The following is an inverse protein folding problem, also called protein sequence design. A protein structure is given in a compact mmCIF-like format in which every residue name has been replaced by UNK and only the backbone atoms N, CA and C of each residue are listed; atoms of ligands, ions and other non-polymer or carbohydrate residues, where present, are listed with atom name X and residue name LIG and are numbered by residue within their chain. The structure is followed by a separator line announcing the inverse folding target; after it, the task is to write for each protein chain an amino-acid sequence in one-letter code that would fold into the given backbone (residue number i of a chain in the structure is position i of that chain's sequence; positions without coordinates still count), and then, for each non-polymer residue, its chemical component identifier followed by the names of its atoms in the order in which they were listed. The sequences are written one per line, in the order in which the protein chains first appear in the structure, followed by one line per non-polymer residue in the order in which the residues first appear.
data_IF_533746567710
#
_entry.id   IF_533746567710
#
_cell.length_a   1.000
_cell.length_b   1.000
_cell.length_c   1.000
_cell.angle_alpha   90.00
_cell.angle_beta   90.00
_cell.angle_gamma   90.00
#
_symmetry.space_group_name_H-M   'P 1'
#
loop_
_entity.id
_entity.type
_entity.pdbx_description
1 polymer ?
#
# COMPACT_ATOMS: atom_id res chain seq x y z
N UNK A 1 -13.90 34.22 -13.09
CA UNK A 1 -13.06 33.52 -12.32
C UNK A 1 -12.06 33.23 -13.34
N UNK A 2 -10.71 33.74 -11.91
CA UNK A 2 -9.07 33.47 -13.20
C UNK A 2 -9.05 32.37 -13.55
N UNK A 3 -8.49 31.65 -14.62
CA UNK A 3 -8.42 30.45 -15.08
C UNK A 3 -7.15 29.60 -14.21
N UNK A 4 -6.01 30.36 -13.42
CA UNK A 4 -5.38 29.87 -12.28
C UNK A 4 -6.29 29.10 -11.03
N UNK A 5 -7.67 29.91 -10.47
CA UNK A 5 -8.75 29.08 -9.52
C UNK A 5 -9.36 27.88 -10.24
N UNK A 6 -9.81 27.99 -11.24
CA UNK A 6 -9.65 26.56 -11.80
C UNK A 6 -8.76 25.50 -12.13
N UNK A 7 -7.73 25.71 -12.35
CA UNK A 7 -6.73 24.90 -12.68
C UNK A 7 -6.44 24.16 -11.03
N UNK A 8 -6.27 25.19 -9.87
CA UNK A 8 -6.14 24.76 -8.41
C UNK A 8 -6.76 23.48 -8.27
N UNK A 9 -8.46 24.05 -7.97
CA UNK A 9 -9.32 23.04 -8.07
C UNK A 9 -9.35 21.72 -8.28
N UNK A 10 -9.20 21.58 -9.76
CA UNK A 10 -8.88 20.36 -10.47
C UNK A 10 -7.45 19.57 -9.39
N UNK A 11 -6.51 19.99 -9.87
CA UNK A 11 -5.16 19.79 -9.25
C UNK A 11 -5.77 19.13 -7.41
N UNK A 12 -6.32 19.89 -6.62
CA UNK A 12 -7.06 19.75 -5.52
C UNK A 12 -8.21 17.97 -5.33
N UNK A 13 -8.65 18.32 -6.44
CA UNK A 13 -9.66 17.37 -6.86
C UNK A 13 -9.16 15.72 -6.81
N UNK A 14 -8.18 15.81 -8.01
CA UNK A 14 -7.44 14.93 -7.87
C UNK A 14 -6.44 14.46 -6.74
N UNK A 15 -6.00 15.36 -5.92
CA UNK A 15 -5.32 14.98 -5.20
C UNK A 15 -6.20 14.14 -3.94
N UNK A 16 -7.33 14.88 -3.88
CA UNK A 16 -8.61 13.89 -3.16
C UNK A 16 -9.06 12.82 -3.34
N UNK A 17 -9.02 12.53 -4.59
CA UNK A 17 -9.45 11.31 -5.05
C UNK A 17 -8.14 10.33 -4.58
N UNK A 18 -6.68 10.90 -5.41
CA UNK A 18 -5.76 9.86 -4.90
C UNK A 18 -5.62 9.66 -3.58
N UNK A 19 -5.82 10.37 -2.01
CA UNK A 19 -6.28 9.95 -0.72
C UNK A 19 -7.33 8.83 -0.63
N UNK A 20 -8.23 9.16 -1.06
CA UNK A 20 -9.35 8.30 -1.11
C UNK A 20 -8.66 6.50 -1.29
N UNK A 21 -8.03 6.37 -2.59
CA UNK A 21 -7.73 5.65 -3.71
C UNK A 21 -6.62 5.14 -2.17
N UNK A 22 -5.68 5.84 -1.87
CA UNK A 22 -4.89 5.42 -0.91
C UNK A 22 -5.41 5.08 0.61
N UNK A 23 -6.69 5.25 1.13
CA UNK A 23 -7.50 4.84 2.26
C UNK A 23 -7.81 3.24 1.93
N UNK A 24 -8.21 3.69 0.76
CA UNK A 24 -8.43 1.92 0.40
C UNK A 24 -7.19 0.76 -0.02
N UNK A 25 -6.38 1.44 -0.36
CA UNK A 25 -5.01 0.37 -0.84
C UNK A 25 -4.99 -0.08 0.53
N UNK A 26 -4.43 0.93 1.72
CA UNK A 26 -4.02 0.77 3.10
C UNK A 26 -4.82 -0.49 3.94
N UNK A 27 -6.25 -0.33 3.68
CA UNK A 27 -7.47 -1.16 4.06
C UNK A 27 -6.85 -2.60 3.31
N UNK A 28 -6.95 -2.50 2.35
CA UNK A 28 -6.63 -3.59 1.61
C UNK A 28 -5.33 -4.40 2.43
N UNK A 29 -4.32 -3.48 1.91
CA UNK A 29 -3.33 -4.05 2.58
C UNK A 29 -2.99 -4.54 3.68
N UNK A 30 -3.42 -4.10 5.13
CA UNK A 30 -3.91 -4.37 6.30
C UNK A 30 -5.07 -5.83 6.31
N UNK A 31 -5.61 -6.12 5.13
CA UNK A 31 -7.18 -7.30 5.29
C UNK A 31 -5.54 -8.39 4.68
N UNK A 32 -4.97 -8.24 3.77
CA UNK A 32 -3.90 -9.12 2.95
C UNK A 32 -2.93 -9.42 4.32
N UNK A 33 -2.19 -8.47 4.85
CA UNK A 33 -1.22 -8.55 5.94
C UNK A 33 -2.31 -9.80 6.87
N UNK A 34 -3.15 -9.54 7.36
CA UNK A 34 -4.08 -10.18 8.19
C UNK A 34 -4.31 -11.63 7.72
N UNK A 35 -4.56 -11.93 6.19
CA UNK A 35 -4.92 -13.45 5.91
C UNK A 35 -3.57 -14.15 6.39
N UNK A 36 -2.21 -13.52 5.56
CA UNK A 36 -0.87 -14.01 5.50
C UNK A 36 -0.56 -14.52 7.13
N UNK A 37 -0.92 -13.86 8.34
CA UNK A 37 -1.23 -14.20 9.22
C UNK A 37 -1.57 -15.48 9.95
N UNK A 38 -2.99 -15.39 9.41
CA UNK A 38 -4.08 -16.50 9.57
C UNK A 38 -3.57 -17.87 8.77
N UNK A 39 -2.65 -17.81 8.09
CA UNK A 39 -2.32 -18.83 6.96
C UNK A 39 -1.14 -18.97 8.16
N UNK A 40 0.05 -18.66 8.65
CA UNK A 40 0.99 -19.01 9.56
C UNK A 40 0.30 -19.49 10.85
N UNK A 41 -0.37 -19.32 11.35
CA UNK A 41 -1.47 -19.47 12.86
C UNK A 41 -2.20 -21.01 12.33
N UNK A 42 -2.88 -21.14 11.16
CA UNK A 42 -3.11 -22.62 10.51
C UNK A 42 -2.54 -23.09 10.77
N UNK A 43 -0.85 -22.99 9.94
CA UNK A 43 0.16 -24.14 10.22
C UNK A 43 0.58 -24.54 11.67
N UNK A 44 0.90 -23.22 11.96
CA UNK A 44 1.20 -24.10 13.56
C UNK A 44 0.44 -24.34 13.89
N UNK A 45 -0.92 -24.50 13.93
CA UNK A 45 -1.62 -25.52 14.85
C UNK A 45 -1.77 -26.72 14.77
N UNK A 46 -0.53 -26.85 13.80
CA UNK A 46 -1.03 -28.05 12.58
C UNK A 46 0.24 -29.30 12.72
N UNK A 47 1.47 -28.16 12.94
CA UNK A 47 2.78 -28.83 13.03
C UNK A 47 3.56 -28.10 14.17
N UNK A 48 2.93 -27.23 15.09
CA UNK A 48 3.76 -26.53 16.15
C UNK A 48 4.55 -25.39 15.36
N UNK A 49 4.64 -24.78 16.63
CA UNK A 49 5.21 -22.83 16.44
C UNK A 49 6.38 -23.13 15.87
N UNK A 50 6.66 -22.23 14.81
CA UNK A 50 8.39 -21.91 14.32
C UNK A 50 8.68 -21.15 15.70
N UNK A 51 9.84 -21.78 16.07
CA UNK A 51 10.55 -21.26 17.54
C UNK A 51 11.32 -20.39 16.84
N UNK A 52 10.68 -19.28 16.07
CA UNK A 52 11.40 -18.19 16.02
C UNK A 52 11.01 -17.22 14.67
N UNK A 53 11.21 -16.22 14.21
CA UNK A 53 10.77 -15.40 13.11
C UNK A 53 10.90 -16.20 11.86
N UNK A 54 9.73 -15.84 11.10
CA UNK A 54 9.55 -17.18 9.23
C UNK A 54 11.10 -15.95 8.84
N UNK A 55 12.11 -16.74 8.49
CA UNK A 55 13.44 -16.69 7.76
C UNK A 55 12.91 -17.60 6.46
N UNK A 56 13.77 -16.78 5.30
CA UNK A 56 13.47 -17.48 3.72
C UNK A 56 15.25 -18.20 3.85
N UNK A 57 15.89 -17.62 4.78
CA UNK A 57 17.54 -18.44 4.69
C UNK A 57 17.29 -19.94 5.76
N UNK A 58 16.39 -19.72 6.70
CA UNK A 58 16.70 -21.19 7.47
C UNK A 58 15.78 -22.15 7.27
N UNK A 59 16.36 -23.07 6.96
CA UNK A 59 15.64 -24.77 6.39
C UNK A 59 14.48 -25.13 7.10
N UNK A 60 14.53 -24.89 8.01
CA UNK A 60 13.31 -25.31 8.90
C UNK A 60 11.90 -24.42 8.84
N UNK A 61 11.93 -23.45 8.02
CA UNK A 61 11.20 -22.39 7.66
C UNK A 61 10.40 -22.48 6.21
N UNK A 62 10.59 -23.64 5.28
CA UNK A 62 10.46 -24.02 4.23
C UNK A 62 9.26 -24.67 3.96
N UNK A 63 8.82 -24.90 4.95
CA UNK A 63 7.81 -25.85 4.83
C UNK A 63 6.20 -24.45 5.16
N UNK A 64 6.67 -23.74 5.90
CA UNK A 64 5.56 -22.81 6.94
C UNK A 64 5.71 -21.74 5.27
N UNK A 65 6.72 -21.16 4.76
CA UNK A 65 7.10 -20.33 3.72
C UNK A 65 6.18 -20.89 2.38
N UNK A 66 6.33 -22.25 2.02
CA UNK A 66 5.33 -22.74 1.14
C UNK A 66 3.91 -22.75 1.23
N UNK A 67 3.63 -23.39 2.39
CA UNK A 67 2.42 -23.08 2.58
C UNK A 67 1.35 -21.67 3.04
N UNK A 68 2.65 -20.42 3.33
CA UNK A 68 1.74 -19.26 3.52
C UNK A 68 2.52 -18.50 2.17
N UNK A 69 3.07 -19.26 1.22
CA UNK A 69 3.39 -18.65 -0.12
C UNK A 69 2.30 -17.38 -1.07
N UNK A 70 1.26 -17.83 -0.91
CA UNK A 70 0.32 -17.17 -1.97
C UNK A 70 -0.20 -16.12 -1.36
N UNK A 71 -0.70 -16.18 0.11
CA UNK A 71 -0.86 -14.83 0.91
C UNK A 71 -0.34 -13.94 1.32
N UNK A 72 1.48 -14.49 1.10
CA UNK A 72 2.42 -13.41 1.42
C UNK A 72 2.64 -12.71 0.11
N UNK A 73 2.90 -13.21 -1.35
CA UNK A 73 2.67 -12.64 -2.51
C UNK A 73 1.88 -11.46 -2.56
N UNK A 74 0.80 -12.06 -2.15
CA UNK A 74 -0.76 -11.11 -2.31
C UNK A 74 -0.13 -9.82 -1.04
N UNK A 75 0.22 -10.32 -0.11
CA UNK A 75 0.56 -8.73 0.40
C UNK A 75 1.57 -8.11 0.09
N UNK A 76 2.76 -8.62 -0.14
CA UNK A 76 3.37 -7.59 -0.45
C UNK A 76 2.71 -6.63 -2.46
N UNK A 77 1.85 -7.53 -3.41
CA UNK A 77 1.14 -6.89 -4.27
C UNK A 77 0.61 -5.44 -3.66
N UNK A 78 -0.63 -6.17 -2.56
CA UNK A 78 -1.30 -5.10 -1.89
C UNK A 78 -0.49 -3.88 -1.52
N UNK A 79 0.98 -4.35 -0.76
CA UNK A 79 1.56 -3.33 -0.28
C UNK A 79 2.48 -2.16 -1.58
N UNK A 80 2.81 -2.84 -2.51
CA UNK A 80 3.53 -2.19 -3.71
C UNK A 80 2.74 -1.17 -4.24
N UNK A 81 0.71 -1.52 -4.26
CA UNK A 81 -0.30 -0.42 -4.66
C UNK A 81 -0.38 0.12 -3.98
N UNK A 82 -0.62 0.12 -3.01
CA UNK A 82 -0.24 1.58 -1.23
C UNK A 82 0.93 2.12 -1.34
N UNK A 83 1.85 1.77 -1.68
CA UNK A 83 3.09 2.45 -2.45
C UNK A 83 3.30 3.74 -3.52
N UNK A 84 2.42 3.02 -4.42
CA UNK A 84 2.17 3.72 -5.32
C UNK A 84 1.69 4.80 -5.98
N UNK A 85 0.01 4.55 -5.50
CA UNK A 85 -0.89 5.47 -5.00
C UNK A 85 -0.20 6.69 -4.14
N UNK A 86 0.25 6.12 -2.92
CA UNK A 86 1.09 7.01 -2.18
C UNK A 86 1.92 8.55 -2.56
N UNK A 87 2.95 7.90 -3.52
CA UNK A 87 3.30 8.35 -4.42
C UNK A 87 3.12 9.04 -5.43
N UNK A 88 2.02 8.94 -5.89
CA UNK A 88 0.91 9.55 -6.93
C UNK A 88 -0.06 10.53 -6.29
N UNK A 89 0.13 10.28 -4.72
CA UNK A 89 -0.89 11.25 -4.13
C UNK A 89 0.35 12.35 -4.00
N UNK A 90 1.09 12.40 -3.25
CA UNK A 90 3.08 13.11 -3.46
C UNK A 90 2.87 14.35 -3.97
N UNK A 91 2.99 13.52 -5.34
CA UNK A 91 3.41 14.08 -6.91
C UNK A 91 2.11 15.08 -7.15
N UNK A 92 1.04 14.90 -6.57
CA UNK A 92 -0.73 15.57 -7.41
C UNK A 92 -0.23 16.39 -6.14
N UNK A 93 0.03 16.51 -4.87
CA UNK A 93 -0.13 17.55 -3.46
C UNK A 93 1.16 18.58 -4.29
N UNK A 94 2.01 18.37 -4.30
CA UNK A 94 3.18 19.08 -5.07
C UNK A 94 2.98 19.69 -6.23
N UNK A 95 2.21 19.30 -7.21
CA UNK A 95 1.80 20.24 -8.43
C UNK A 95 0.99 21.37 -7.70
N UNK A 96 -0.20 20.73 -7.09
CA UNK A 96 -1.17 21.49 -6.65
C UNK A 96 -0.97 22.81 -5.39
N UNK A 97 0.58 22.54 -5.05
CA UNK A 97 1.06 23.28 -4.25
C UNK A 97 1.58 24.83 -5.28
N UNK A 98 2.66 24.13 -6.20
CA UNK A 98 3.33 24.73 -7.24
C UNK A 98 2.32 25.80 -8.04
N UNK A 99 1.57 25.26 -8.42
CA UNK A 99 0.10 26.19 -9.24
C UNK A 99 -0.47 27.19 -8.08
N UNK A 100 -0.43 26.91 -7.26
CA UNK A 100 -0.82 28.18 -5.97
C UNK A 100 0.76 29.62 -6.06
N UNK A 101 1.74 28.65 -5.73
CA UNK A 101 2.88 29.58 -5.77
C UNK A 101 3.45 30.23 -7.15
N UNK A 102 3.02 29.85 -8.24
CA UNK A 102 3.29 30.35 -9.43
C UNK A 102 2.12 31.50 -10.25
N UNK A 103 1.14 31.37 -9.15
CA UNK A 103 0.21 31.91 -9.72
C UNK A 103 -0.36 31.69 -11.00
N UNK A 104 -0.42 29.90 -11.02
CA UNK A 104 -1.02 29.58 -12.29
C UNK A 104 0.02 29.58 -13.48
N UNK A 105 0.69 30.19 -13.61
CA UNK A 105 1.28 29.56 -15.14
C UNK A 105 2.23 28.20 -15.08
N UNK A 106 2.21 27.23 -15.95
CA UNK A 106 2.45 26.03 -16.17
C UNK A 106 3.43 26.15 -17.74
#
# INVERSE_FOLDING_TARGET
MSMTSTTHLIALLAAGELAVQLLHADSATRAAKARYHDKIDQFEAKHGRASSRIDTRQPEHAKVIKHTKVEYEAYLDAKRNAGNVRRRLENASRKAATIVATGGTL
#
